data_IF_119042250895
#
_entry.id   IF_119042250895
#
_cell.length_a   1.000
_cell.length_b   1.000
_cell.length_c   1.000
_cell.angle_alpha   90.00
_cell.angle_beta   90.00
_cell.angle_gamma   90.00
#
_symmetry.space_group_name_H-M   'P 1'
#
loop_
_entity.id
_entity.type
_entity.pdbx_description
1 polymer ?
#
# COMPACT_ATOMS: atom_id res chain seq x y z
N UNK A 1 1.60 1.64 -13.34
CA UNK A 1 1.95 2.92 -13.49
C UNK A 1 3.70 3.27 -13.85
N UNK A 2 4.08 4.13 -14.51
CA UNK A 2 5.21 4.40 -14.93
C UNK A 2 6.22 4.52 -13.65
N UNK A 3 5.84 5.01 -12.58
CA UNK A 3 6.42 4.98 -11.22
C UNK A 3 5.84 4.85 -10.17
N UNK A 4 6.63 4.36 -8.83
CA UNK A 4 6.02 3.66 -7.92
C UNK A 4 4.86 4.74 -7.18
N UNK A 5 3.79 4.69 -7.01
CA UNK A 5 2.30 5.72 -6.77
C UNK A 5 2.88 5.74 -5.18
N UNK A 6 3.33 4.18 -4.18
CA UNK A 6 3.71 4.58 -2.83
C UNK A 6 4.33 5.26 -2.47
N UNK A 7 5.80 5.35 -3.16
CA UNK A 7 6.90 6.48 -2.75
C UNK A 7 6.10 7.92 -3.20
N UNK A 8 5.51 7.58 -4.77
CA UNK A 8 4.23 9.57 -4.45
C UNK A 8 3.57 9.59 -3.31
N UNK A 9 3.03 8.89 -3.30
CA UNK A 9 1.95 9.03 -1.87
C UNK A 9 3.01 9.15 -0.60
N UNK A 10 4.06 8.54 -0.29
CA UNK A 10 4.28 8.86 1.03
C UNK A 10 4.95 10.63 0.93
N UNK A 11 5.33 11.04 -0.01
CA UNK A 11 5.86 12.10 -0.26
C UNK A 11 4.42 13.18 -0.10
N UNK A 12 3.45 12.83 -0.63
CA UNK A 12 2.53 13.68 -0.23
C UNK A 12 1.90 13.42 1.10
N UNK A 13 1.76 12.26 1.36
CA UNK A 13 1.32 12.46 3.22
C UNK A 13 2.33 13.21 4.27
N UNK A 14 3.58 13.20 3.64
CA UNK A 14 4.88 14.66 4.63
C UNK A 14 4.17 15.25 4.62
N UNK A 15 3.68 15.86 3.49
CA UNK A 15 3.17 17.58 2.74
C UNK A 15 1.93 17.55 3.85
N UNK A 16 1.10 16.94 3.72
CA UNK A 16 -0.21 16.75 4.58
C UNK A 16 -0.30 16.16 5.67
N UNK A 17 0.84 15.98 6.77
CA UNK A 17 0.75 15.59 7.76
C UNK A 17 0.52 16.40 9.12
N UNK A 18 0.79 17.52 8.73
CA UNK A 18 0.90 19.25 9.69
C UNK A 18 -0.53 19.43 9.71
N UNK A 19 -1.39 19.40 8.33
CA UNK A 19 -2.86 19.62 8.49
C UNK A 19 -3.56 18.58 9.21
N UNK A 20 -3.38 17.60 8.85
CA UNK A 20 -3.75 16.15 9.81
C UNK A 20 -3.86 16.54 11.50
N UNK A 21 -3.21 16.59 11.63
CA UNK A 21 -2.58 17.04 12.64
C UNK A 21 -3.59 18.42 13.61
N UNK A 22 -3.58 19.84 12.68
CA UNK A 22 -4.24 20.91 12.95
C UNK A 22 -5.88 19.75 12.92
N UNK A 23 -6.18 19.53 11.55
CA UNK A 23 -7.39 19.34 11.69
C UNK A 23 -8.36 18.27 12.26
N UNK A 24 -7.44 17.30 13.08
CA UNK A 24 -7.48 16.02 14.00
C UNK A 24 -8.24 15.43 13.72
N UNK A 25 -8.56 14.10 14.12
CA UNK A 25 -9.09 12.85 13.80
C UNK A 25 -10.28 12.37 13.15
N UNK A 26 -11.27 13.37 12.92
CA UNK A 26 -12.68 13.49 11.67
C UNK A 26 -12.11 13.41 10.24
N UNK A 27 -10.82 14.85 10.27
CA UNK A 27 -10.90 14.99 9.15
C UNK A 27 -9.57 14.14 8.47
N UNK A 28 -8.78 13.23 8.98
CA UNK A 28 -8.06 12.20 9.00
C UNK A 28 -8.94 10.69 8.63
N UNK A 29 -9.93 10.83 9.31
CA UNK A 29 -11.12 9.32 8.54
C UNK A 29 -11.38 9.67 7.39
N UNK A 30 -11.76 11.00 7.24
CA UNK A 30 -12.13 11.05 6.20
C UNK A 30 -10.78 11.34 4.91
N UNK A 31 -10.05 11.63 5.19
CA UNK A 31 -8.60 11.40 4.25
C UNK A 31 -8.37 10.20 4.13
N UNK A 32 -8.34 9.23 4.88
CA UNK A 32 -7.99 8.11 4.92
C UNK A 32 -8.56 7.35 4.47
N UNK A 33 -10.08 7.12 4.17
CA UNK A 33 -11.24 6.52 3.49
C UNK A 33 -10.45 6.39 2.09
N UNK A 34 -10.21 7.80 1.40
CA UNK A 34 -9.95 7.96 0.17
C UNK A 34 -8.35 8.10 -0.38
N UNK A 35 -7.72 7.86 0.93
CA UNK A 35 -6.16 7.18 0.67
C UNK A 35 -5.68 6.18 0.84
N UNK A 36 -5.56 5.92 1.95
CA UNK A 36 -4.71 4.81 2.46
C UNK A 36 -5.35 3.77 2.31
N UNK A 37 -7.07 3.54 2.27
CA UNK A 37 -7.89 2.62 2.24
C UNK A 37 -8.59 2.15 1.12
N UNK A 38 -8.06 2.98 0.04
CA UNK A 38 -8.57 2.66 -1.66
C UNK A 38 -7.01 2.05 -1.81
N UNK A 39 -5.89 2.27 -1.44
CA UNK A 39 -4.13 2.17 -1.65
C UNK A 39 -4.55 0.66 -0.92
N UNK A 40 -4.76 0.36 0.07
CA UNK A 40 -4.83 -1.58 0.54
C UNK A 40 -6.29 -2.07 -0.36
N UNK A 41 -7.49 -1.69 -0.79
CA UNK A 41 -7.92 -2.36 -1.03
C UNK A 41 -7.69 -2.93 -3.05
N UNK A 42 -6.87 -1.62 -3.34
CA UNK A 42 -6.53 -1.89 -4.68
C UNK A 42 -5.59 -2.64 -5.13
N UNK A 43 -4.34 -2.88 -3.89
CA UNK A 43 -3.60 -3.94 -4.03
C UNK A 43 -3.92 -5.18 -3.38
N UNK A 44 -5.05 -5.10 -2.24
CA UNK A 44 -6.42 -6.55 -2.27
C UNK A 44 -7.05 -7.13 -3.25
N UNK A 45 -7.73 -6.01 -4.20
CA UNK A 45 -8.13 -6.86 -5.06
C UNK A 45 -7.21 -7.36 -5.99
N UNK A 46 -5.85 -6.60 -6.48
CA UNK A 46 -4.42 -7.25 -7.45
C UNK A 46 -4.93 -8.70 -6.78
N UNK A 47 -4.26 -8.72 -5.45
CA UNK A 47 -3.91 -9.95 -4.96
C UNK A 47 -4.84 -10.94 -5.29
N UNK A 48 -5.91 -10.64 -5.28
CA UNK A 48 -7.28 -12.09 -5.58
C UNK A 48 -7.21 -11.83 -7.06
N UNK A 49 -7.18 -11.12 -8.04
CA UNK A 49 -6.70 -11.17 -9.23
C UNK A 49 -5.49 -12.34 -9.14
N UNK A 50 -4.61 -12.26 -9.06
CA UNK A 50 -3.54 -12.70 -8.88
C UNK A 50 -3.76 -14.33 -8.72
N UNK A 51 -4.08 -14.45 -7.65
CA UNK A 51 -4.35 -15.78 -6.80
C UNK A 51 -5.19 -16.47 -8.13
N UNK A 52 -6.64 -15.76 -8.56
CA UNK A 52 -7.41 -16.24 -9.55
C UNK A 52 -6.50 -17.01 -11.04
N UNK A 53 -5.62 -15.57 -11.36
CA UNK A 53 -5.12 -15.90 -12.65
C UNK A 53 -3.74 -17.34 -12.89
N UNK A 54 -3.60 -17.28 -11.19
CA UNK A 54 -2.47 -19.14 -11.29
C UNK A 54 -3.49 -20.04 -10.90
N UNK A 55 -4.87 -20.37 -10.16
CA UNK A 55 -5.41 -21.50 -10.29
C UNK A 55 -5.34 -21.88 -11.45
N UNK A 56 -6.28 -20.89 -12.97
CA UNK A 56 -6.65 -20.81 -14.25
C UNK A 56 -5.19 -21.57 -15.39
N UNK A 57 -4.21 -20.91 -14.09
CA UNK A 57 -2.87 -21.05 -15.33
C UNK A 57 -2.19 -22.03 -15.23
N UNK A 58 -2.56 -23.19 -14.10
CA UNK A 58 -1.59 -24.35 -13.76
C UNK A 58 -0.02 -24.14 -13.13
N UNK A 59 0.51 -25.03 -13.09
CA UNK A 59 1.80 -24.81 -12.09
C UNK A 59 2.72 -24.15 -12.23
N UNK A 60 2.83 -24.15 -13.24
CA UNK A 60 3.72 -22.65 -14.39
C UNK A 60 3.58 -21.77 -13.91
N UNK A 61 2.31 -21.29 -14.26
CA UNK A 61 2.09 -19.81 -14.05
C UNK A 61 1.63 -19.64 -12.73
N UNK A 62 1.25 -20.21 -11.37
CA UNK A 62 1.16 -20.34 -10.41
C UNK A 62 2.32 -20.04 -9.62
N UNK A 63 3.57 -20.57 -9.87
CA UNK A 63 5.07 -20.93 -9.55
C UNK A 63 5.53 -19.10 -10.44
N UNK A 64 4.77 -19.04 -11.34
CA UNK A 64 5.82 -16.92 -11.62
C UNK A 64 5.12 -16.08 -11.30
N UNK A 65 4.09 -16.29 -10.78
CA UNK A 65 3.46 -15.48 -9.78
C UNK A 65 3.25 -15.14 -8.38
N UNK A 66 3.37 -15.95 -8.13
CA UNK A 66 3.50 -16.54 -6.26
C UNK A 66 4.10 -15.38 -5.87
N UNK A 67 5.21 -15.03 -6.34
CA UNK A 67 6.12 -13.59 -5.73
C UNK A 67 5.55 -12.13 -5.77
N UNK A 68 4.40 -11.79 -6.64
CA UNK A 68 3.64 -10.80 -7.00
C UNK A 68 2.65 -10.93 -6.32
N UNK A 69 1.87 -12.11 -6.17
CA UNK A 69 1.01 -12.05 -5.36
C UNK A 69 0.96 -12.00 -3.46
N UNK A 70 2.66 -12.71 -2.98
CA UNK A 70 3.06 -11.97 -1.77
C UNK A 70 3.28 -10.73 -1.35
N UNK A 71 3.67 -9.84 -2.52
CA UNK A 71 4.20 -8.60 -2.28
C UNK A 71 2.69 -8.03 -2.41
N UNK A 72 1.81 -7.96 -3.12
CA UNK A 72 0.78 -7.45 -3.07
C UNK A 72 -0.10 -7.22 -2.26
N UNK A 73 -0.12 -9.00 -1.54
CA UNK A 73 -0.85 -9.12 -0.04
C UNK A 73 -0.09 -8.40 0.92
N UNK A 74 1.31 -7.91 1.02
CA UNK A 74 2.24 -7.49 2.00
C UNK A 74 1.46 -6.15 1.74
N UNK A 75 1.44 -5.15 0.82
CA UNK A 75 1.04 -3.74 0.57
C UNK A 75 -0.38 -3.57 1.58
N UNK A 76 -1.36 -4.50 0.96
CA UNK A 76 -3.03 -4.74 1.41
C UNK A 76 -2.68 -4.81 2.97
N UNK A 77 -2.15 -5.42 3.13
CA UNK A 77 -2.17 -6.07 4.84
C UNK A 77 -1.29 -4.89 5.44
N UNK A 78 -0.22 -3.70 5.04
CA UNK A 78 0.46 -2.94 5.53
C UNK A 78 -0.36 -1.70 5.97
N UNK A 79 -1.08 -1.68 4.60
CA UNK A 79 -2.33 -0.47 4.72
C UNK A 79 -3.36 -0.68 5.71
N UNK A 80 -3.75 -1.30 5.80
CA UNK A 80 -4.66 -2.16 7.13
C UNK A 80 -4.15 -1.90 8.65
N UNK A 81 -2.48 -2.16 8.81
CA UNK A 81 -2.58 -1.85 10.34
C UNK A 81 -1.68 0.21 10.32
N UNK A 82 -1.04 0.88 9.26
CA UNK A 82 -0.91 1.97 8.67
C UNK A 82 -2.08 3.22 9.01
N UNK A 83 -3.51 2.64 8.72
CA UNK A 83 -4.75 3.59 8.90
C UNK A 83 -5.08 3.43 10.92
N UNK A 84 -4.75 2.30 11.57
CA UNK A 84 -4.46 2.46 13.06
C UNK A 84 -3.15 3.12 13.15
N UNK A 85 -2.06 2.98 12.76
CA UNK A 85 -0.50 3.92 13.28
C UNK A 85 -0.67 5.69 12.78
N UNK A 86 -1.40 5.89 11.79
CA UNK A 86 -1.53 7.11 11.67
C UNK A 86 -3.18 8.20 12.04
N UNK A 87 -3.85 6.73 12.51
CA UNK A 87 -4.67 7.65 13.17
C UNK A 87 -4.37 8.44 14.83
N UNK A 88 -3.44 7.41 15.51
CA UNK A 88 -2.60 7.30 16.09
C UNK A 88 -1.86 8.28 16.75
N UNK A 89 -0.73 8.48 15.42
CA UNK A 89 0.20 9.59 15.64
C UNK A 89 -0.73 10.91 15.39
N UNK A 90 -1.50 10.91 14.35
CA UNK A 90 -2.70 12.45 14.28
C UNK A 90 -3.03 13.23 15.79
N UNK A 91 -3.87 11.36 16.37
CA UNK A 91 -4.69 12.09 18.11
C UNK A 91 -3.74 12.41 18.71
N UNK A 92 -2.70 12.40 18.67
CA UNK A 92 -1.11 12.23 19.87
C UNK A 92 -0.45 13.45 18.94
N UNK A 93 -0.69 14.43 18.10
CA UNK A 93 0.44 15.11 17.11
C UNK A 93 1.99 14.75 17.35
N UNK A 94 1.79 13.43 17.01
CA UNK A 94 3.44 12.74 16.89
C UNK A 94 3.55 12.76 15.38
N UNK A 95 5.20 13.71 15.01
CA UNK A 95 5.82 13.19 13.90
C UNK A 95 5.28 11.89 13.29
N UNK A 96 5.99 11.90 11.67
CA UNK A 96 6.39 10.77 11.55
C UNK A 96 6.77 10.77 10.03
N UNK A 97 7.86 9.86 10.04
CA UNK A 97 8.56 10.01 8.28
C UNK A 97 8.25 9.47 7.47
N UNK A 98 7.44 10.18 6.50
CA UNK A 98 6.89 9.26 5.44
C UNK A 98 7.92 7.51 4.79
N UNK A 99 9.49 8.19 5.04
CA UNK A 99 9.84 7.00 4.29
C UNK A 99 10.13 5.94 5.33
N UNK A 100 10.12 6.50 6.81
CA UNK A 100 9.80 4.83 7.60
C UNK A 100 8.30 4.21 7.62
N UNK A 101 7.46 4.55 7.44
CA UNK A 101 5.92 4.86 7.16
C UNK A 101 5.88 3.70 6.26
N UNK A 102 5.95 3.74 4.69
CA UNK A 102 5.83 3.85 3.56
C UNK A 102 6.94 2.78 2.94
N UNK A 103 8.21 2.71 3.48
CA UNK A 103 9.30 1.92 2.57
C UNK A 103 9.06 0.63 2.60
N UNK A 104 8.51 -0.11 3.42
CA UNK A 104 8.60 -1.61 3.21
C UNK A 104 7.61 -1.93 2.15
N UNK A 105 6.16 -0.90 1.72
CA UNK A 105 5.06 -1.44 0.90
C UNK A 105 5.75 -0.71 -0.32
N UNK A 106 6.73 0.41 -0.35
CA UNK A 106 7.41 1.07 -1.72
C UNK A 106 8.09 0.29 -2.10
N UNK A 107 8.95 -0.74 -1.44
CA UNK A 107 9.70 -2.05 -1.61
C UNK A 107 8.81 -3.17 -2.32
N UNK A 108 8.07 -3.63 -1.75
CA UNK A 108 7.10 -4.41 -2.04
C UNK A 108 6.29 -4.24 -3.33
N UNK A 109 6.04 -2.89 -4.09
CA UNK A 109 5.21 -2.46 -4.89
C UNK A 109 6.52 -2.61 -6.15
N UNK A 110 7.99 -2.24 -5.92
CA UNK A 110 8.94 -2.53 -6.63
C UNK A 110 9.39 -4.14 -7.31
N UNK A 111 9.07 -5.15 -6.07
CA UNK A 111 9.38 -5.68 -6.21
C UNK A 111 8.25 -7.12 -6.39
N UNK A 112 6.96 -6.45 -6.31
CA UNK A 112 6.22 -7.18 -6.97
C UNK A 112 5.27 -6.51 -8.40
N UNK A 113 6.03 -5.53 -9.06
CA UNK A 113 5.73 -4.84 -10.59
C UNK A 113 6.74 -5.81 -11.01
N UNK A 114 8.21 -5.86 -10.69
CA UNK A 114 9.41 -6.48 -11.70
C UNK A 114 9.03 -8.24 -11.71
N UNK A 115 8.29 -8.41 -10.56
CA UNK A 115 7.69 -10.24 -10.51
C UNK A 115 6.99 -9.98 -11.96
N UNK A 116 6.13 -9.62 -12.01
CA UNK A 116 4.94 -9.11 -12.88
C UNK A 116 5.66 -8.94 -14.49
N UNK A 117 6.43 -8.19 -14.61
CA UNK A 117 6.95 -7.51 -15.56
C UNK A 117 8.04 -8.73 -16.47
N UNK A 118 8.59 -9.92 -15.51
CA UNK A 118 9.20 -10.80 -16.03
C UNK A 118 8.48 -11.81 -16.18
N UNK A 119 7.60 -12.28 -15.94
CA UNK A 119 6.29 -13.53 -16.02
C UNK A 119 5.05 -12.87 -16.81
N UNK A 120 4.69 -11.64 -17.43
CA UNK A 120 3.73 -12.01 -18.38
C UNK A 120 4.36 -11.22 -19.79
#
# INVERSE_FOLDING_TARGET
PLTNPITRFAERFGRELPMLHEKGLAHYHAWAFATIRQLGAAFELGAVNLAWLSDIGGPKRAEALAPALQHFQQIAQGNKALILKVARAVNAKRAMDPAEVFGEMAASWEQGMACLDANI
#
